data_IF_749905201639
#
_entry.id   IF_749905201639
#
_cell.length_a   1.000
_cell.length_b   1.000
_cell.length_c   1.000
_cell.angle_alpha   90.00
_cell.angle_beta   90.00
_cell.angle_gamma   90.00
#
_symmetry.space_group_name_H-M   'P 1'
#
loop_
_entity.id
_entity.type
_entity.pdbx_description
1 polymer ?
#
# COMPACT_ATOMS: atom_id res chain seq x y z
N UNK A 1 -13.78 -24.68 -6.00
CA UNK A 1 -13.72 -23.49 -6.80
C UNK A 1 -11.81 -23.67 -6.60
N UNK A 2 -11.05 -23.91 -7.39
CA UNK A 2 -9.43 -23.79 -7.57
C UNK A 2 -9.03 -22.60 -7.40
N UNK A 3 -10.15 -21.08 -7.47
CA UNK A 3 -9.08 -19.67 -7.06
C UNK A 3 -10.61 -18.98 -6.47
N UNK A 4 -9.78 -18.74 -5.11
CA UNK A 4 -10.69 -17.49 -4.09
C UNK A 4 -10.95 -16.27 -5.06
N UNK A 5 -12.17 -15.40 -5.04
CA UNK A 5 -12.16 -14.26 -5.37
C UNK A 5 -11.21 -13.32 -4.36
N UNK A 6 -11.29 -12.53 -5.54
CA UNK A 6 -10.11 -10.98 -5.03
C UNK A 6 -10.49 -10.27 -3.38
N UNK A 7 -9.82 -10.12 -2.57
CA UNK A 7 -10.71 -9.34 -1.42
C UNK A 7 -10.60 -7.77 -2.19
N UNK A 8 -11.23 -6.99 -1.18
CA UNK A 8 -11.54 -5.61 -1.46
C UNK A 8 -11.43 -4.83 -0.24
N UNK A 9 -10.29 -3.92 -0.46
CA UNK A 9 -9.69 -3.13 0.11
C UNK A 9 -9.80 -1.76 0.26
N UNK A 10 -10.49 -0.98 1.63
CA UNK A 10 -10.74 0.49 1.05
C UNK A 10 -9.18 1.23 1.12
N UNK A 11 -9.44 1.85 0.20
CA UNK A 11 -7.70 2.83 -0.44
C UNK A 11 -8.47 3.85 -1.06
N UNK A 12 -7.30 4.64 -0.61
CA UNK A 12 -7.80 5.95 -2.08
C UNK A 12 -6.65 6.50 -2.22
N UNK A 13 -6.25 6.35 -3.92
CA UNK A 13 -5.23 6.64 -4.71
C UNK A 13 -5.07 8.22 -4.86
N UNK A 14 -3.82 8.66 -4.76
CA UNK A 14 -3.85 10.23 -4.81
C UNK A 14 -2.14 10.53 -5.20
N UNK A 15 -2.71 11.80 -5.65
CA UNK A 15 -1.21 12.84 -6.05
C UNK A 15 -0.73 13.12 -4.60
N UNK A 16 0.21 12.81 -4.23
CA UNK A 16 0.93 14.28 -3.13
C UNK A 16 1.81 14.88 -3.78
N UNK A 17 2.38 16.14 -4.02
CA UNK A 17 2.86 16.49 -4.60
C UNK A 17 2.86 16.44 -6.11
N UNK A 18 4.44 16.00 -6.16
CA UNK A 18 5.01 15.45 -7.66
C UNK A 18 4.85 13.50 -7.38
N UNK A 19 4.49 13.27 -6.30
CA UNK A 19 4.53 11.64 -6.72
C UNK A 19 2.75 10.87 -6.57
N UNK A 20 2.32 9.83 -6.44
CA UNK A 20 1.38 9.44 -6.55
C UNK A 20 1.23 7.82 -5.78
N UNK A 21 0.21 8.05 -5.17
CA UNK A 21 0.57 6.72 -4.36
C UNK A 21 -0.66 6.19 -3.66
N UNK A 22 -1.03 4.79 -3.45
CA UNK A 22 -2.18 3.92 -2.91
C UNK A 22 -1.95 4.47 -1.21
N UNK A 23 -3.09 4.73 -0.27
CA UNK A 23 -3.01 5.10 0.85
C UNK A 23 -4.32 4.07 1.69
N UNK A 24 -3.81 4.10 2.57
CA UNK A 24 -4.97 2.95 3.34
C UNK A 24 -4.63 3.55 4.67
N UNK A 25 -6.25 3.64 5.14
CA UNK A 25 -6.06 3.39 6.81
C UNK A 25 -5.73 1.95 7.57
N UNK A 26 -5.26 2.12 8.82
CA UNK A 26 -4.27 0.67 9.12
C UNK A 26 -5.90 -0.12 9.80
N UNK A 27 -6.91 0.23 10.15
CA UNK A 27 -7.70 -0.61 10.20
C UNK A 27 -8.86 -1.00 9.06
N UNK A 28 -8.42 -0.55 8.43
CA UNK A 28 -9.04 -0.94 6.82
C UNK A 28 -8.25 -2.31 6.02
N UNK A 29 -6.75 -2.11 6.61
CA UNK A 29 -5.87 -3.22 6.19
C UNK A 29 -7.10 -4.68 6.93
N UNK A 30 -6.24 -5.79 6.10
CA UNK A 30 -6.65 -7.39 6.87
C UNK A 30 -5.99 -7.42 8.08
N UNK A 31 -6.30 -8.01 9.13
CA UNK A 31 -5.75 -8.44 10.31
C UNK A 31 -4.27 -8.28 10.40
N UNK A 32 -3.73 -9.58 9.51
CA UNK A 32 -2.96 -10.20 9.62
C UNK A 32 -1.38 -9.08 8.81
N UNK A 33 -2.35 -7.48 8.30
CA UNK A 33 -1.50 -6.40 7.41
C UNK A 33 -1.42 -5.38 8.77
N UNK A 34 -2.23 -5.56 9.66
CA UNK A 34 -2.26 -4.51 10.70
C UNK A 34 -0.88 -4.02 11.18
N UNK A 35 0.23 -5.63 11.66
CA UNK A 35 1.23 -5.12 12.33
C UNK A 35 2.14 -4.88 11.12
N UNK A 36 3.68 -4.51 11.27
CA UNK A 36 4.45 -4.34 10.11
C UNK A 36 5.05 -5.68 10.25
N UNK A 37 5.17 -6.64 8.73
CA UNK A 37 5.95 -8.18 8.82
C UNK A 37 5.54 -8.34 7.00
N UNK A 38 5.70 -9.36 7.11
CA UNK A 38 5.43 -10.29 5.70
C UNK A 38 4.30 -10.75 5.39
N UNK A 39 3.45 -10.24 5.66
CA UNK A 39 1.68 -10.25 5.67
C UNK A 39 1.47 -8.86 4.89
N UNK A 40 1.80 -7.99 5.52
CA UNK A 40 1.95 -6.33 4.99
C UNK A 40 2.71 -6.21 3.68
N UNK A 41 3.79 -6.20 4.02
CA UNK A 41 4.81 -6.30 2.68
C UNK A 41 4.08 -6.88 1.44
N UNK A 42 3.84 -7.95 1.89
CA UNK A 42 3.03 -8.81 0.12
C UNK A 42 2.32 -8.45 -0.13
N UNK A 43 0.87 -8.00 0.79
CA UNK A 43 -0.08 -7.31 0.39
C UNK A 43 0.73 -5.87 -0.72
N UNK A 44 1.27 -5.03 -0.06
CA UNK A 44 1.90 -3.87 -0.81
C UNK A 44 2.43 -3.91 -2.10
N UNK A 45 3.17 -5.21 -1.71
CA UNK A 45 4.14 -5.41 -3.03
C UNK A 45 2.59 -5.97 -4.00
N UNK A 46 1.64 -6.66 -4.01
CA UNK A 46 0.79 -7.21 -4.65
C UNK A 46 -0.13 -6.15 -5.48
N UNK A 47 -0.73 -5.22 -4.33
CA UNK A 47 -1.28 -4.08 -4.65
C UNK A 47 -0.76 -3.30 -5.90
N UNK A 48 1.04 -3.12 -5.57
CA UNK A 48 1.37 -2.34 -6.41
C UNK A 48 2.12 -3.07 -8.31
N UNK A 49 1.77 -4.23 -7.80
CA UNK A 49 2.01 -5.10 -8.68
C UNK A 49 3.87 -5.48 -8.71
N UNK A 50 4.21 -5.60 -7.80
CA UNK A 50 6.04 -6.28 -7.49
C UNK A 50 5.57 -7.19 -7.07
N UNK A 51 7.05 -8.10 -7.13
CA UNK A 51 8.20 -7.53 -8.24
C UNK A 51 7.96 -8.29 -9.31
N UNK A 52 7.73 -7.15 -10.31
CA UNK A 52 7.47 -7.26 -12.14
C UNK A 52 9.22 -7.46 -12.71
N UNK A 53 9.16 -9.01 -13.38
CA UNK A 53 10.27 -8.96 -14.45
C UNK A 53 10.20 -7.72 -15.76
N UNK A 54 8.89 -7.41 -15.49
CA UNK A 54 8.59 -6.38 -17.29
C UNK A 54 9.01 -5.15 -16.66
N UNK A 55 9.20 -4.72 -15.48
CA UNK A 55 9.16 -3.49 -15.27
C UNK A 55 8.49 -2.45 -15.62
N UNK A 56 6.90 -2.60 -15.53
CA UNK A 56 5.73 -1.90 -16.45
C UNK A 56 4.88 -1.97 -15.17
N UNK A 57 4.58 -2.83 -13.85
CA UNK A 57 3.66 -2.49 -13.05
C UNK A 57 2.12 -2.57 -13.67
N UNK A 58 1.83 -3.48 -15.17
CA UNK A 58 0.87 -3.90 -15.92
C UNK A 58 -0.18 -3.73 -15.02
N UNK A 59 -0.12 -4.96 -13.71
CA UNK A 59 -0.92 -5.68 -12.98
C UNK A 59 -1.45 -5.03 -11.62
N UNK A 60 -1.43 -3.98 -11.45
CA UNK A 60 -1.04 -3.26 -10.08
C UNK A 60 -1.54 -2.02 -10.30
N UNK A 61 -1.37 -1.42 -9.00
CA UNK A 61 -1.28 0.37 -9.24
C UNK A 61 -0.30 1.11 -9.49
N UNK A 62 0.98 0.44 -9.51
CA UNK A 62 1.74 1.00 -9.54
C UNK A 62 2.51 1.68 -11.06
N UNK A 63 3.21 2.91 -10.89
CA UNK A 63 3.66 3.17 -12.09
C UNK A 63 4.80 3.00 -13.21
N UNK A 64 5.64 2.29 -12.88
CA UNK A 64 6.90 1.84 -13.14
C UNK A 64 8.02 2.58 -12.85
N UNK A 65 7.86 3.51 -12.20
CA UNK A 65 8.37 4.44 -11.03
C UNK A 65 8.58 4.81 -10.43
N UNK A 66 9.96 5.05 -9.57
CA UNK A 66 10.06 5.39 -7.75
C UNK A 66 8.70 6.35 -7.25
N UNK A 67 8.29 7.21 -8.57
CA UNK A 67 7.17 8.94 -8.37
C UNK A 67 6.10 8.14 -7.94
N UNK A 68 6.04 6.74 -8.29
CA UNK A 68 4.41 6.26 -8.78
C UNK A 68 4.37 4.75 -8.27
N UNK A 69 5.23 4.03 -7.27
CA UNK A 69 5.91 2.93 -6.88
C UNK A 69 5.83 2.55 -5.33
N UNK A 70 4.67 3.54 -4.65
CA UNK A 70 4.36 3.88 -2.94
C UNK A 70 3.20 3.41 -2.75
N UNK A 71 3.07 3.51 -1.57
CA UNK A 71 2.31 3.29 -0.30
C UNK A 71 2.26 3.72 0.47
N UNK A 72 1.38 4.30 1.28
CA UNK A 72 1.61 4.85 2.37
C UNK A 72 -0.15 4.39 3.48
N UNK A 73 0.52 4.09 4.56
CA UNK A 73 -0.37 3.58 6.02
C UNK A 73 -0.60 4.70 7.16
N UNK A 74 -2.09 5.19 6.94
CA UNK A 74 -2.55 6.37 8.18
C UNK A 74 -2.84 5.70 9.44
N UNK A 75 -2.56 5.83 10.76
CA UNK A 75 -3.39 5.70 11.61
C UNK A 75 -3.48 6.86 12.90
N UNK A 76 -4.46 7.13 13.48
CA UNK A 76 -4.80 7.49 14.94
C UNK A 76 -3.21 7.26 15.72
N UNK A 77 -2.57 8.93 15.95
CA UNK A 77 -1.33 8.30 16.91
C UNK A 77 -1.40 8.48 18.30
N UNK A 78 -0.89 7.45 18.85
CA UNK A 78 -0.96 7.48 19.96
C UNK A 78 0.23 8.81 20.93
N UNK A 79 0.71 9.70 19.96
CA UNK A 79 1.41 10.74 20.76
C UNK A 79 0.51 11.85 20.28
N UNK A 80 0.55 12.74 22.17
CA UNK A 80 -0.44 13.27 22.37
C UNK A 80 0.07 14.75 21.64
N UNK A 81 1.14 14.76 20.93
CA UNK A 81 1.12 16.08 20.15
C UNK A 81 0.85 15.84 18.65
N UNK A 82 0.35 14.69 18.39
CA UNK A 82 0.53 14.26 16.62
C UNK A 82 -1.32 13.62 16.81
N UNK A 83 -2.06 14.28 15.61
CA UNK A 83 -3.16 13.60 15.06
C UNK A 83 -2.92 11.91 14.84
N UNK A 84 -1.97 11.92 13.67
CA UNK A 84 -1.99 10.86 12.68
C UNK A 84 -0.40 10.28 12.67
N UNK A 85 -0.47 9.15 12.86
CA UNK A 85 0.80 8.39 12.51
C UNK A 85 0.73 8.33 11.26
N UNK A 86 1.94 8.46 10.26
CA UNK A 86 2.04 8.33 8.77
C UNK A 86 3.40 7.33 8.41
N UNK A 87 3.07 6.37 8.01
CA UNK A 87 4.30 5.55 7.34
C UNK A 87 3.83 5.57 6.01
N UNK A 88 5.08 5.70 5.83
CA UNK A 88 5.88 5.33 4.26
C UNK A 88 6.74 4.26 3.99
N UNK A 89 5.68 3.57 2.25
CA UNK A 89 6.35 2.38 2.50
C UNK A 89 6.94 2.59 0.42
N UNK A 90 8.13 2.64 -0.13
CA UNK A 90 8.38 2.76 -0.89
C UNK A 90 8.47 1.34 -1.88
N UNK A 91 8.05 1.04 -2.72
CA UNK A 91 8.13 -0.36 -3.95
C UNK A 91 8.68 -0.37 -4.56
N UNK A 92 9.86 -1.72 -4.75
CA UNK A 92 10.75 -1.99 -5.23
C UNK A 92 9.81 -3.26 -6.77
#
# INVERSE_FOLDING_TARGET
MAHQAQMRIPATYMRGGTSKGVFFTLSDLPTAAQVPGEARDKLLLRVIGSPDPYEKQIDGMGGATSSTSKTVILSKSDSPDHDVDYLFGQVS
#
